data_IF_500644965962
#
_entry.id   IF_500644965962
#
_cell.length_a   1.000
_cell.length_b   1.000
_cell.length_c   1.000
_cell.angle_alpha   90.00
_cell.angle_beta   90.00
_cell.angle_gamma   90.00
#
_symmetry.space_group_name_H-M   'P 1'
#
loop_
_entity.id
_entity.type
_entity.pdbx_description
1 polymer ?
#
# COMPACT_ATOMS: atom_id res chain seq x y z
N UNK A 1 27.53 -17.10 19.37
CA UNK A 1 27.82 -15.18 19.84
C UNK A 1 26.80 -15.01 18.58
N UNK A 2 25.47 -14.61 19.10
CA UNK A 2 24.97 -14.16 17.89
C UNK A 2 24.81 -12.45 17.68
N UNK A 3 25.59 -11.96 16.39
CA UNK A 3 25.58 -10.99 16.04
C UNK A 3 24.40 -9.84 16.93
N UNK A 4 23.78 -9.89 17.70
CA UNK A 4 22.69 -9.27 18.38
C UNK A 4 22.78 -7.51 17.48
N UNK A 5 22.06 -7.72 16.27
CA UNK A 5 21.62 -6.70 15.62
C UNK A 5 20.69 -5.66 16.52
N UNK A 6 21.31 -4.66 16.44
CA UNK A 6 20.73 -3.51 17.62
C UNK A 6 19.84 -2.82 16.37
N UNK A 7 18.55 -2.25 16.97
CA UNK A 7 17.55 -1.54 16.34
C UNK A 7 17.02 -0.59 17.04
N UNK A 8 17.22 1.16 16.83
CA UNK A 8 16.63 2.32 17.59
C UNK A 8 15.13 2.56 17.22
N UNK A 9 14.67 3.19 17.87
CA UNK A 9 12.97 3.31 18.16
C UNK A 9 13.08 3.74 16.45
N UNK A 10 13.55 4.63 16.04
CA UNK A 10 13.15 5.13 14.67
C UNK A 10 13.58 3.91 13.14
N UNK A 11 14.47 3.02 13.80
CA UNK A 11 14.08 1.64 13.11
C UNK A 11 12.92 0.97 13.07
N UNK A 12 12.71 0.57 14.40
CA UNK A 12 11.46 -0.05 14.83
C UNK A 12 10.33 0.53 14.18
N UNK A 13 9.97 1.92 14.04
CA UNK A 13 9.19 2.70 13.57
C UNK A 13 8.82 2.43 11.83
N UNK A 14 10.25 2.43 11.04
CA UNK A 14 10.11 1.91 9.77
C UNK A 14 9.83 0.40 9.37
N UNK A 15 10.19 -0.51 10.48
CA UNK A 15 10.39 -1.88 10.31
C UNK A 15 8.53 -1.98 10.26
N UNK A 16 7.77 -1.51 11.68
CA UNK A 16 6.25 -1.71 11.38
C UNK A 16 5.72 -0.64 10.86
N UNK A 17 6.21 0.25 10.03
CA UNK A 17 5.54 1.30 8.99
C UNK A 17 5.15 2.44 9.67
N UNK A 18 5.55 2.85 11.17
CA UNK A 18 4.62 3.86 11.58
C UNK A 18 5.34 4.82 11.86
N UNK A 19 4.90 6.03 12.76
CA UNK A 19 5.89 7.38 13.12
C UNK A 19 6.02 6.66 14.56
N UNK A 20 6.96 7.62 14.54
CA UNK A 20 8.08 7.47 16.33
C UNK A 20 7.32 7.51 17.70
N UNK A 21 6.37 8.33 17.43
CA UNK A 21 5.21 8.51 18.54
C UNK A 21 4.68 7.12 18.97
N UNK A 22 4.13 5.80 18.12
CA UNK A 22 3.79 4.80 17.86
C UNK A 22 4.78 4.17 19.08
N UNK A 23 5.73 3.79 18.86
CA UNK A 23 6.65 3.10 19.43
C UNK A 23 6.84 3.74 20.55
N UNK A 24 7.07 5.24 21.24
CA UNK A 24 6.88 5.92 22.27
C UNK A 24 5.92 5.02 23.31
N UNK A 25 4.59 4.79 22.63
CA UNK A 25 3.51 4.50 23.05
C UNK A 25 3.32 3.42 23.31
N UNK A 26 4.37 2.50 22.58
CA UNK A 26 3.97 1.07 22.94
C UNK A 26 4.60 0.52 24.08
N UNK A 27 6.15 1.33 24.30
CA UNK A 27 6.98 1.26 25.30
C UNK A 27 6.08 1.73 26.62
N UNK A 28 5.44 2.55 26.61
CA UNK A 28 4.46 3.12 27.62
C UNK A 28 3.48 1.72 28.43
N UNK A 29 3.01 1.61 27.19
CA UNK A 29 1.70 1.05 27.19
C UNK A 29 1.91 -0.91 27.31
N UNK A 30 2.80 -1.19 26.77
CA UNK A 30 3.07 -2.37 26.23
C UNK A 30 4.30 -3.08 27.84
N UNK A 31 3.56 -3.53 28.98
CA UNK A 31 4.75 -3.59 29.95
C UNK A 31 5.86 -4.75 29.10
N UNK A 32 5.68 -5.90 28.30
CA UNK A 32 6.48 -6.92 27.29
C UNK A 32 6.96 -6.87 26.32
N UNK A 33 6.95 -5.14 26.01
CA UNK A 33 7.73 -4.26 25.08
C UNK A 33 9.34 -4.51 25.19
N UNK A 34 10.14 -4.87 24.51
CA UNK A 34 11.43 -5.37 24.36
C UNK A 34 12.40 -4.57 25.37
N UNK A 35 13.23 -4.69 26.06
CA UNK A 35 13.87 -3.84 27.47
C UNK A 35 15.05 -2.86 25.79
N UNK A 36 15.69 -2.23 26.33
CA UNK A 36 16.62 -1.60 25.72
C UNK A 36 17.90 -2.26 26.04
N UNK A 37 18.88 -2.45 25.17
CA UNK A 37 19.84 -3.76 25.84
C UNK A 37 20.96 -2.68 25.00
N UNK A 38 20.79 -1.57 24.96
CA UNK A 38 22.15 -0.50 24.39
C UNK A 38 21.87 1.05 24.18
N UNK A 39 22.77 2.01 23.78
CA UNK A 39 22.13 3.40 23.03
C UNK A 39 22.23 4.45 24.70
N UNK A 40 21.54 5.33 24.21
CA UNK A 40 21.85 6.41 25.44
C UNK A 40 20.57 6.86 25.35
N UNK A 41 20.02 7.27 26.38
CA UNK A 41 18.86 7.48 27.61
C UNK A 41 17.82 8.52 26.32
N UNK A 42 18.32 9.11 25.29
CA UNK A 42 17.77 9.98 24.90
C UNK A 42 17.50 9.00 23.19
N UNK A 43 18.06 7.66 22.95
CA UNK A 43 18.24 7.03 22.15
C UNK A 43 18.36 6.18 22.38
N UNK A 44 17.55 5.07 22.61
CA UNK A 44 17.63 3.92 23.79
C UNK A 44 17.63 2.05 22.01
N UNK A 45 18.68 1.88 22.04
CA UNK A 45 18.37 0.68 21.04
C UNK A 45 18.39 -0.67 21.82
N UNK A 46 17.46 -1.58 20.73
CA UNK A 46 16.88 -2.52 21.47
C UNK A 46 17.27 -3.86 20.65
N UNK A 47 16.94 -4.71 21.27
CA UNK A 47 17.72 -6.20 19.92
C UNK A 47 16.83 -6.30 19.17
N UNK A 48 17.16 -6.72 18.10
CA UNK A 48 16.11 -6.53 16.36
C UNK A 48 15.06 -7.68 16.62
N UNK A 49 15.89 -9.21 17.04
CA UNK A 49 15.48 -10.23 17.14
C UNK A 49 13.77 -10.35 17.95
N UNK A 50 14.33 -9.98 19.45
CA UNK A 50 13.12 -9.47 20.41
C UNK A 50 12.00 -8.63 20.07
N UNK A 51 12.39 -7.31 19.02
CA UNK A 51 11.40 -6.54 18.80
C UNK A 51 10.80 -6.99 17.38
N UNK A 52 11.44 -8.35 16.51
CA UNK A 52 10.58 -8.80 15.33
C UNK A 52 9.86 -9.46 16.22
N UNK A 53 9.91 -10.29 16.84
CA UNK A 53 9.20 -10.92 17.73
C UNK A 53 8.07 -10.74 18.34
N UNK A 54 8.25 -9.66 19.41
CA UNK A 54 7.13 -8.61 19.51
C UNK A 54 5.96 -8.05 18.57
N UNK A 55 6.99 -7.51 17.59
CA UNK A 55 5.61 -6.84 16.41
C UNK A 55 5.19 -8.12 15.87
N UNK A 56 5.58 -9.29 15.62
CA UNK A 56 4.65 -10.58 14.85
C UNK A 56 3.78 -10.68 15.74
N UNK A 57 4.39 -11.18 17.40
CA UNK A 57 3.31 -11.34 18.05
C UNK A 57 1.97 -10.69 18.77
N UNK A 58 2.40 -9.05 18.35
CA UNK A 58 1.24 -8.34 18.52
C UNK A 58 0.74 -7.91 17.35
N UNK A 59 0.63 -8.52 16.05
CA UNK A 59 0.47 -7.95 14.55
C UNK A 59 0.33 -7.11 13.81
N UNK A 60 1.77 -6.61 14.55
CA UNK A 60 2.21 -5.08 14.38
C UNK A 60 3.51 -5.01 13.52
N UNK A 61 3.83 -6.45 13.02
CA UNK A 61 4.60 -6.63 11.89
C UNK A 61 3.81 -6.11 10.35
N UNK A 62 3.38 -5.42 10.38
CA UNK A 62 2.84 -4.97 9.17
C UNK A 62 3.56 -5.50 7.58
N UNK A 63 3.28 -6.68 6.72
CA UNK A 63 3.09 -6.70 5.73
C UNK A 63 2.96 -4.94 5.41
N UNK A 64 4.34 -4.80 4.38
CA UNK A 64 4.18 -3.32 4.29
C UNK A 64 2.69 -2.45 4.60
N UNK A 65 2.35 -1.23 5.36
CA UNK A 65 1.25 -0.43 5.76
C UNK A 65 0.75 -0.53 4.41
N UNK A 66 -0.57 -0.28 4.28
CA UNK A 66 -1.78 0.00 3.13
C UNK A 66 -1.04 0.79 1.78
N UNK A 67 -1.08 2.65 3.03
CA UNK A 67 -0.53 3.53 2.46
C UNK A 67 1.12 3.42 1.96
N UNK A 68 1.51 3.04 2.41
CA UNK A 68 3.22 2.68 1.84
C UNK A 68 3.00 1.61 0.56
N UNK A 69 2.60 0.87 0.82
CA UNK A 69 1.82 -0.01 -0.39
C UNK A 69 1.78 0.43 -1.25
N UNK A 70 0.81 1.36 -1.43
CA UNK A 70 0.21 2.07 -2.01
C UNK A 70 1.09 3.20 -3.11
N UNK A 71 2.17 3.16 -2.18
CA UNK A 71 2.75 4.55 -2.74
C UNK A 71 4.31 3.78 -3.58
N UNK A 72 4.44 2.04 -2.97
CA UNK A 72 5.16 1.38 -3.77
C UNK A 72 4.59 1.03 -5.02
N UNK A 73 3.48 0.87 -5.26
CA UNK A 73 3.04 0.61 -6.59
C UNK A 73 2.79 1.87 -7.69
N UNK A 74 2.35 2.90 -6.84
CA UNK A 74 2.21 3.99 -7.71
C UNK A 74 4.07 4.17 -7.93
N UNK A 75 4.77 4.46 -7.42
CA UNK A 75 6.05 4.69 -7.85
C UNK A 75 6.60 3.48 -8.41
N UNK A 76 6.73 2.66 -8.41
CA UNK A 76 7.37 1.71 -8.91
C UNK A 76 6.20 1.07 -10.37
N UNK A 77 5.24 1.80 -10.82
CA UNK A 77 4.68 1.31 -12.01
C UNK A 77 5.55 1.58 -13.33
N UNK A 78 5.48 0.15 -14.07
CA UNK A 78 6.46 0.31 -15.43
C UNK A 78 6.31 1.61 -16.54
N UNK A 79 5.13 2.04 -16.08
CA UNK A 79 4.93 3.30 -16.99
C UNK A 79 4.78 4.34 -16.26
N UNK A 80 5.06 4.69 -15.35
CA UNK A 80 5.59 5.72 -14.68
C UNK A 80 3.95 5.91 -13.21
N UNK A 81 4.85 6.81 -12.31
CA UNK A 81 3.65 7.45 -11.47
C UNK A 81 2.47 8.05 -11.77
N UNK A 82 2.57 8.72 -12.55
CA UNK A 82 1.06 9.42 -13.61
C UNK A 82 0.47 8.34 -13.92
N UNK A 83 0.78 7.77 -14.81
CA UNK A 83 -0.37 6.60 -15.52
C UNK A 83 -0.85 5.80 -14.20
N UNK A 84 0.14 5.25 -13.40
CA UNK A 84 -0.85 4.56 -12.06
C UNK A 84 -1.65 5.55 -11.22
N UNK A 85 -1.64 6.63 -11.19
CA UNK A 85 -2.45 7.83 -10.83
C UNK A 85 -3.50 7.62 -11.50
N UNK A 86 -3.30 7.69 -13.27
CA UNK A 86 -4.91 7.65 -13.80
C UNK A 86 -5.58 6.69 -14.11
N UNK A 87 -4.77 5.31 -14.00
CA UNK A 87 -5.38 4.21 -13.47
C UNK A 87 -6.06 4.20 -12.54
N UNK A 88 -5.67 4.47 -11.18
CA UNK A 88 -6.52 4.37 -9.82
C UNK A 88 -7.88 5.02 -10.13
N UNK A 89 -6.87 6.75 -10.52
CA UNK A 89 -8.16 7.73 -10.44
C UNK A 89 -9.67 7.41 -11.19
N UNK A 90 -9.03 6.80 -12.37
CA UNK A 90 -10.50 5.96 -13.00
C UNK A 90 -10.92 4.83 -12.55
N UNK A 91 -10.11 4.06 -12.07
CA UNK A 91 -10.95 2.90 -10.96
C UNK A 91 -12.33 3.60 -10.10
N UNK A 92 -11.04 4.44 -9.31
CA UNK A 92 -12.11 5.26 -8.19
C UNK A 92 -13.37 5.80 -8.93
N UNK A 93 -13.08 6.63 -9.83
CA UNK A 93 -14.62 7.11 -10.28
C UNK A 93 -15.37 6.03 -10.57
N UNK A 94 -14.96 4.81 -11.35
CA UNK A 94 -15.88 3.67 -11.65
C UNK A 94 -16.90 3.02 -10.27
N UNK A 95 -15.81 3.34 -9.28
CA UNK A 95 -16.19 2.42 -7.40
C UNK A 95 -17.28 3.44 -6.81
N UNK A 96 -17.10 5.11 -7.36
CA UNK A 96 -17.64 6.30 -6.88
C UNK A 96 -19.37 5.81 -8.12
N UNK A 97 -19.12 5.73 -9.22
CA UNK A 97 -20.35 5.88 -9.79
C UNK A 97 -21.40 4.40 -9.95
N UNK A 98 -20.12 3.46 -9.94
CA UNK A 98 -21.24 2.23 -10.46
C UNK A 98 -20.45 1.14 -9.07
N UNK A 99 -21.03 1.23 -8.24
CA UNK A 99 -20.62 0.79 -7.16
C UNK A 99 -20.92 -0.47 -7.24
N UNK A 100 -22.13 -1.54 -7.85
CA UNK A 100 -22.73 -2.53 -8.02
C UNK A 100 -21.90 -3.35 -9.32
N UNK A 101 -21.38 -2.83 -9.92
CA UNK A 101 -20.63 -3.02 -11.01
C UNK A 101 -19.04 -3.57 -10.50
N UNK A 102 -18.52 -2.08 -9.81
CA UNK A 102 -17.43 -2.64 -9.42
C UNK A 102 -17.34 -4.51 -8.39
N UNK A 103 -18.37 -4.12 -7.56
CA UNK A 103 -18.79 -5.33 -6.56
C UNK A 103 -18.30 -6.77 -7.44
N UNK A 104 -18.87 -6.63 -8.81
CA UNK A 104 -18.69 -7.94 -9.59
C UNK A 104 -18.01 -8.25 -10.38
N UNK A 105 -16.76 -6.93 -10.82
CA UNK A 105 -15.74 -6.72 -10.97
C UNK A 105 -14.39 -7.48 -9.93
N UNK A 106 -14.59 -6.82 -8.86
CA UNK A 106 -13.56 -7.29 -8.08
C UNK A 106 -13.29 -8.80 -7.46
N UNK A 107 -14.55 -9.40 -7.80
CA UNK A 107 -14.91 -11.02 -7.60
C UNK A 107 -13.86 -11.93 -8.46
N UNK A 108 -13.59 -11.31 -9.65
CA UNK A 108 -12.57 -11.58 -10.97
C UNK A 108 -11.42 -11.93 -10.53
N UNK A 109 -10.70 -12.92 -11.12
CA UNK A 109 -8.99 -13.03 -10.97
C UNK A 109 -8.13 -11.70 -11.74
N UNK A 110 -7.11 -11.26 -11.44
CA UNK A 110 -6.28 -10.42 -11.67
C UNK A 110 -6.18 -10.28 -13.09
N UNK A 111 -6.51 -11.16 -13.96
CA UNK A 111 -6.31 -11.31 -15.36
C UNK A 111 -7.72 -11.04 -16.14
N UNK A 112 -8.78 -11.77 -15.69
CA UNK A 112 -10.61 -11.35 -15.57
C UNK A 112 -10.46 -9.91 -15.20
N UNK A 113 -9.92 -9.43 -14.66
CA UNK A 113 -9.90 -7.96 -14.27
C UNK A 113 -9.95 -6.99 -15.22
N UNK A 114 -8.41 -7.42 -15.24
CA UNK A 114 -7.41 -6.58 -16.58
C UNK A 114 -7.84 -6.24 -18.02
N UNK A 115 -9.31 -7.73 -18.37
CA UNK A 115 -9.97 -7.75 -19.19
C UNK A 115 -11.46 -7.04 -19.58
N UNK A 116 -12.19 -7.35 -18.08
CA UNK A 116 -13.67 -6.67 -18.28
C UNK A 116 -13.28 -4.58 -17.72
N UNK A 117 -11.93 -4.90 -17.14
CA UNK A 117 -12.26 -3.11 -16.50
C UNK A 117 -12.43 -2.20 -17.89
N UNK A 118 -11.92 -2.09 -18.73
CA UNK A 118 -11.63 -1.41 -20.18
C UNK A 118 -13.21 -0.69 -20.81
N UNK A 119 -13.90 -1.48 -20.81
CA UNK A 119 -15.31 -1.26 -21.16
C UNK A 119 -16.31 -0.38 -19.82
N UNK A 120 -16.10 -0.93 -18.74
CA UNK A 120 -16.37 -0.53 -17.40
C UNK A 120 -15.88 1.11 -17.53
N UNK A 121 -14.96 1.11 -17.41
CA UNK A 121 -14.08 2.64 -17.64
C UNK A 121 -14.29 3.73 -18.56
N UNK A 122 -14.48 3.22 -20.09
CA UNK A 122 -15.09 3.93 -20.73
C UNK A 122 -16.97 4.60 -20.60
N UNK A 123 -17.69 3.69 -19.92
CA UNK A 123 -18.93 3.46 -19.34
C UNK A 123 -19.08 4.95 -18.33
N UNK A 124 -17.86 5.43 -17.29
CA UNK A 124 -17.79 6.49 -16.63
C UNK A 124 -16.85 7.42 -16.78
N UNK A 125 -16.02 7.05 -18.12
CA UNK A 125 -15.23 8.32 -18.51
C UNK A 125 -15.78 8.87 -19.72
N UNK A 126 -16.73 8.57 -20.51
CA UNK A 126 -17.62 8.83 -21.66
C UNK A 126 -18.22 9.94 -21.23
N UNK A 127 -19.41 9.65 -20.21
CA UNK A 127 -19.88 10.58 -19.94
C UNK A 127 -20.06 12.20 -18.96
N UNK A 128 -18.45 11.67 -18.71
CA UNK A 128 -17.66 12.83 -17.72
C UNK A 128 -16.51 13.48 -18.78
N UNK A 129 -15.71 13.49 -19.59
CA UNK A 129 -14.71 13.97 -20.25
C UNK A 129 -14.78 14.06 -22.03
N UNK A 130 -16.14 13.25 -22.57
CA UNK A 130 -16.25 12.75 -24.00
C UNK A 130 -15.91 11.80 -24.16
N UNK A 131 -15.90 11.67 -25.97
CA UNK A 131 -15.63 10.39 -26.44
C UNK A 131 -13.90 9.95 -26.68
N UNK A 132 -13.27 8.80 -26.45
CA UNK A 132 -11.56 8.46 -26.30
C UNK A 132 -11.19 9.20 -27.70
N UNK A 133 -11.41 9.20 -28.56
CA UNK A 133 -10.89 10.24 -29.29
C UNK A 133 -10.93 12.01 -28.70
N UNK A 134 -11.76 12.11 -28.26
CA UNK A 134 -11.67 13.28 -27.83
C UNK A 134 -11.32 13.75 -26.80
N UNK A 135 -11.33 13.26 -25.85
CA UNK A 135 -10.34 13.36 -24.66
C UNK A 135 -8.95 13.30 -24.24
N UNK A 136 -7.85 13.85 -23.47
CA UNK A 136 -6.97 13.87 -23.05
C UNK A 136 -6.25 12.36 -22.52
N UNK A 137 -7.38 11.77 -22.02
CA UNK A 137 -7.24 10.71 -21.24
C UNK A 137 -7.72 8.85 -21.91
N UNK A 138 -7.09 8.91 -22.69
CA UNK A 138 -7.34 7.86 -23.48
C UNK A 138 -7.92 6.14 -22.11
N UNK A 139 -8.79 5.46 -22.58
CA UNK A 139 -9.10 4.34 -21.76
C UNK A 139 -8.04 3.48 -22.10
N UNK A 140 -7.29 2.69 -20.93
CA UNK A 140 -6.27 1.89 -20.77
C UNK A 140 -6.97 0.27 -21.38
N UNK A 141 -6.07 -0.09 -22.12
CA UNK A 141 -6.57 -1.59 -22.81
C UNK A 141 -6.36 -2.42 -21.59
N UNK A 142 -6.66 -3.47 -21.41
CA UNK A 142 -6.54 -4.86 -20.99
C UNK A 142 -4.68 -4.45 -20.34
N UNK A 143 -3.95 -5.06 -21.58
CA UNK A 143 -2.81 -4.81 -21.65
C UNK A 143 -1.91 -3.83 -20.52
N UNK A 144 -2.62 -2.25 -20.42
CA UNK A 144 -2.02 -1.18 -20.15
C UNK A 144 -2.29 -1.42 -18.45
N UNK A 145 -3.80 -2.20 -18.50
CA UNK A 145 -4.13 -2.48 -17.06
C UNK A 145 -3.24 -3.79 -15.75
N UNK A 146 -2.58 -4.66 -16.76
CA UNK A 146 -2.33 -5.62 -16.14
C UNK A 146 -0.58 -5.59 -15.02
N UNK A 147 -0.22 -4.45 -15.04
CA UNK A 147 1.00 -3.84 -14.09
C UNK A 147 -0.10 -3.07 -12.88
N UNK A 148 -0.88 -2.28 -13.26
CA UNK A 148 -2.04 -1.92 -12.35
C UNK A 148 -2.85 -2.66 -11.32
N UNK A 149 -3.13 -3.64 -11.58
CA UNK A 149 -4.02 -5.03 -11.16
C UNK A 149 -3.40 -4.82 -9.69
N UNK A 150 -2.29 -4.91 -9.32
CA UNK A 150 -2.25 -4.85 -7.81
C UNK A 150 -2.56 -3.84 -7.17
N UNK A 151 -2.29 -2.55 -7.77
CA UNK A 151 -2.70 -1.30 -7.08
C UNK A 151 -4.35 -1.28 -6.80
N UNK A 152 -4.96 -2.00 -7.83
CA UNK A 152 -6.82 -1.89 -7.56
C UNK A 152 -7.24 -2.99 -7.04
N UNK A 153 -6.74 -3.49 -6.00
CA UNK A 153 -7.10 -4.49 -5.11
C UNK A 153 -7.49 -4.02 -3.65
#
# INVERSE_FOLDING_TARGET
MDNATEVTAAGIARLAGVGRAAVSNWRRRHADFPKPVGGTETSPSFALAEVEDWLRTQGKLAEVPLRERVWQQLAGHPAGPVTALLHAGSVLLLVHDRPTEWLALGKADDGALAERLPPALEGVLTPRFGHATERALATPTAADLVPSVPLLR
#
